data_IF_575108504537
#
_entry.id   IF_575108504537
#
_cell.length_a   1.000
_cell.length_b   1.000
_cell.length_c   1.000
_cell.angle_alpha   90.00
_cell.angle_beta   90.00
_cell.angle_gamma   90.00
#
_symmetry.space_group_name_H-M   'P 1'
#
loop_
_entity.id
_entity.type
_entity.pdbx_description
1 polymer ?
#
# COMPACT_ATOMS: atom_id res chain seq x y z
N UNK A 1 -7.40 25.37 -35.43
CA UNK A 1 -8.10 25.45 -33.81
C UNK A 1 -8.14 23.61 -33.47
N UNK A 2 -8.60 22.81 -34.13
CA UNK A 2 -8.55 21.35 -33.74
C UNK A 2 -7.69 21.02 -33.28
N UNK A 3 -6.27 20.82 -33.98
CA UNK A 3 -5.02 20.65 -33.66
C UNK A 3 -4.79 21.14 -32.37
N UNK A 4 -4.93 22.63 -32.00
CA UNK A 4 -3.96 23.35 -30.38
C UNK A 4 -4.88 22.41 -29.48
N UNK A 5 -6.00 22.04 -30.09
CA UNK A 5 -7.01 21.56 -28.18
C UNK A 5 -6.15 20.22 -28.04
N UNK A 6 -6.34 19.07 -29.42
CA UNK A 6 -5.19 18.31 -28.88
C UNK A 6 -3.88 18.41 -28.27
N UNK A 7 -3.60 18.86 -28.63
CA UNK A 7 -2.18 19.23 -28.09
C UNK A 7 -1.97 19.35 -26.60
N UNK A 8 -3.34 20.33 -26.07
CA UNK A 8 -2.85 20.88 -24.50
C UNK A 8 -3.72 19.33 -23.87
N UNK A 9 -4.48 19.29 -24.16
CA UNK A 9 -5.41 17.57 -23.81
C UNK A 9 -4.09 16.71 -23.33
N UNK A 10 -3.03 16.49 -24.44
CA UNK A 10 -1.75 15.31 -24.08
C UNK A 10 -0.59 15.79 -23.17
N UNK A 11 -0.28 17.05 -23.52
CA UNK A 11 0.20 17.97 -22.45
C UNK A 11 -0.47 17.71 -20.62
N UNK A 12 -1.69 18.04 -20.67
CA UNK A 12 -2.44 18.17 -18.88
C UNK A 12 -2.74 16.41 -18.82
N UNK A 13 -2.52 15.18 -19.41
CA UNK A 13 -2.46 14.24 -19.38
C UNK A 13 -1.25 13.56 -18.83
N UNK A 14 -0.09 13.80 -19.22
CA UNK A 14 1.22 13.87 -19.44
C UNK A 14 1.44 13.86 -17.86
N UNK A 15 1.16 15.46 -17.68
CA UNK A 15 1.38 16.17 -16.31
C UNK A 15 0.92 15.41 -15.70
N UNK A 16 -0.29 15.10 -15.74
CA UNK A 16 -1.10 14.08 -14.34
C UNK A 16 -0.21 13.04 -14.00
N UNK A 17 0.19 12.59 -14.60
CA UNK A 17 0.75 10.79 -15.14
C UNK A 17 2.10 11.25 -14.08
N UNK A 18 2.94 12.19 -14.50
CA UNK A 18 3.84 12.50 -14.04
C UNK A 18 4.10 12.82 -12.58
N UNK A 19 2.82 13.70 -11.90
CA UNK A 19 2.17 13.91 -10.56
C UNK A 19 1.57 13.18 -9.83
N UNK A 20 1.89 11.60 -10.25
CA UNK A 20 0.84 10.75 -9.59
C UNK A 20 1.52 10.40 -8.99
N UNK A 21 1.41 9.55 -7.59
CA UNK A 21 2.18 8.68 -6.57
C UNK A 21 3.02 7.76 -7.07
N UNK A 22 4.00 7.07 -7.14
CA UNK A 22 5.22 6.49 -7.17
C UNK A 22 4.97 5.33 -6.59
N UNK A 23 5.35 4.00 -7.11
CA UNK A 23 5.14 2.60 -6.32
C UNK A 23 7.20 2.67 -6.15
N UNK A 24 8.08 1.89 -5.43
CA UNK A 24 8.78 1.74 -4.89
C UNK A 24 9.75 1.49 -5.80
N UNK A 25 9.49 1.00 -7.59
CA UNK A 25 10.24 0.67 -8.60
C UNK A 25 10.09 2.43 -9.69
N UNK A 26 9.89 2.99 -8.56
CA UNK A 26 9.57 4.61 -9.68
C UNK A 26 8.83 3.96 -10.90
N UNK A 27 7.25 3.52 -10.70
CA UNK A 27 6.47 3.26 -12.00
C UNK A 27 5.39 4.38 -11.18
N UNK A 28 4.12 4.47 -11.78
CA UNK A 28 2.97 4.86 -11.09
C UNK A 28 2.33 3.87 -10.32
N UNK A 29 2.12 4.13 -9.43
CA UNK A 29 1.65 2.95 -8.14
C UNK A 29 0.24 2.42 -8.85
N UNK A 30 0.03 1.45 -8.50
CA UNK A 30 -1.03 -0.14 -9.06
C UNK A 30 -1.80 0.10 -8.12
N UNK A 31 -3.16 -0.05 -8.27
CA UNK A 31 -4.24 -0.39 -7.14
C UNK A 31 -3.54 -2.17 -6.06
N UNK A 32 -3.66 -1.89 -5.12
CA UNK A 32 -3.45 -2.88 -4.25
C UNK A 32 -4.23 -4.05 -4.34
N UNK A 33 -5.57 -3.59 -3.87
CA UNK A 33 -6.58 -4.54 -3.90
C UNK A 33 -8.41 -3.40 -3.35
N UNK A 34 -9.01 -4.29 -4.14
CA UNK A 34 -10.77 -3.46 -4.38
C UNK A 34 -11.73 -4.42 -3.51
N UNK A 35 -11.35 -5.81 -3.02
CA UNK A 35 -11.95 -6.64 -2.29
C UNK A 35 -11.04 -7.54 -1.86
N UNK A 36 -10.81 -6.90 -0.33
CA UNK A 36 -11.16 -6.22 0.74
C UNK A 36 -10.69 -4.70 -0.09
N UNK A 37 -11.54 -3.76 0.34
CA UNK A 37 -11.17 -2.36 -0.21
C UNK A 37 -10.29 -1.57 0.66
N UNK A 38 -8.97 -2.00 0.25
CA UNK A 38 -7.70 -1.29 1.26
C UNK A 38 -7.79 0.27 1.24
N UNK A 39 -6.28 0.30 1.64
CA UNK A 39 -5.33 2.03 1.79
C UNK A 39 -6.28 2.85 3.07
N UNK A 40 -5.16 3.58 3.42
CA UNK A 40 -5.92 4.84 4.32
C UNK A 40 -7.05 5.22 3.70
N UNK A 41 -7.13 5.70 2.88
CA UNK A 41 -8.32 6.49 2.29
C UNK A 41 -9.55 5.29 1.62
N UNK A 42 -9.09 3.97 2.06
CA UNK A 42 -10.61 3.57 1.24
C UNK A 42 -10.70 3.43 -0.30
N UNK A 43 -9.74 3.30 -1.22
CA UNK A 43 -9.92 3.63 -2.49
C UNK A 43 -9.19 2.35 -3.52
N UNK A 44 -8.72 1.56 -2.20
CA UNK A 44 -7.53 0.24 -3.34
C UNK A 44 -6.46 0.60 -3.24
N UNK A 45 -6.10 1.66 -2.93
CA UNK A 45 -4.73 2.33 -3.19
C UNK A 45 -3.74 2.59 -2.03
N UNK A 46 -2.09 2.13 -2.06
CA UNK A 46 -1.92 2.72 -0.49
C UNK A 46 -1.41 3.85 -0.71
N UNK A 47 -2.27 4.74 -0.79
CA UNK A 47 -1.88 6.01 -1.00
C UNK A 47 -1.59 6.48 0.86
N UNK A 48 -0.62 7.81 0.51
CA UNK A 48 -0.74 8.37 2.13
C UNK A 48 -0.54 9.40 1.97
N UNK A 49 -0.49 10.32 3.24
CA UNK A 49 -0.70 11.74 3.18
C UNK A 49 -0.43 12.33 5.34
N UNK A 50 -0.29 13.53 5.22
CA UNK A 50 -0.52 14.32 6.71
C UNK A 50 -1.10 13.42 7.84
N UNK A 51 -2.45 12.95 6.90
CA UNK A 51 -3.39 12.39 8.68
C UNK A 51 -3.02 10.69 8.78
N UNK A 52 -2.57 10.48 7.91
CA UNK A 52 -2.08 9.10 7.65
C UNK A 52 -0.98 8.36 8.72
N UNK A 53 -1.01 8.75 10.03
CA UNK A 53 0.10 8.46 11.25
C UNK A 53 0.44 7.19 10.51
N UNK A 54 -0.15 5.77 10.53
CA UNK A 54 0.42 4.79 10.12
C UNK A 54 1.10 4.48 8.84
N UNK A 55 1.20 5.24 8.36
CA UNK A 55 1.57 5.33 6.94
C UNK A 55 1.56 3.64 6.37
N UNK A 56 0.58 3.63 6.02
CA UNK A 56 -0.06 2.68 5.46
C UNK A 56 -0.04 2.16 3.74
N UNK A 57 1.18 1.97 3.16
CA UNK A 57 1.98 1.76 2.12
C UNK A 57 2.48 0.67 1.55
N UNK A 58 2.21 -0.18 2.44
CA UNK A 58 2.71 -1.67 2.42
C UNK A 58 1.81 -2.66 1.51
N UNK A 59 1.65 -3.18 -0.07
CA UNK A 59 0.73 -3.61 -0.28
C UNK A 59 1.14 -5.16 0.06
N UNK A 60 0.83 -5.64 0.77
CA UNK A 60 0.79 -7.04 1.33
C UNK A 60 -0.21 -8.28 0.90
N UNK A 61 0.40 -9.50 0.60
CA UNK A 61 -0.13 -10.84 0.39
C UNK A 61 -0.27 -10.68 2.06
N UNK A 62 -1.38 -11.26 2.57
CA UNK A 62 -1.62 -11.41 4.23
C UNK A 62 -0.80 -12.75 4.31
N UNK A 63 -0.53 -13.51 5.32
CA UNK A 63 -0.87 -14.82 5.84
C UNK A 63 -1.04 -15.03 7.13
N UNK A 64 -0.75 -16.48 7.48
CA UNK A 64 -2.00 -16.65 8.84
C UNK A 64 -0.53 -16.21 9.74
N UNK A 65 0.51 -16.95 9.60
CA UNK A 65 1.77 -16.31 10.25
C UNK A 65 2.03 -14.96 10.88
N UNK A 66 1.80 -14.00 9.39
CA UNK A 66 2.13 -12.40 9.52
C UNK A 66 0.69 -12.19 10.57
N UNK A 67 -0.36 -12.09 10.41
CA UNK A 67 -2.17 -12.13 11.13
C UNK A 67 -1.56 -12.33 12.81
N UNK A 68 -1.18 -13.88 12.81
CA UNK A 68 -1.09 -14.17 14.23
C UNK A 68 -0.12 -13.38 15.28
N UNK A 69 1.31 -13.35 14.03
CA UNK A 69 2.48 -12.47 14.54
C UNK A 69 1.85 -10.71 15.01
N UNK A 70 1.18 -9.96 14.10
CA UNK A 70 1.20 -8.77 14.49
C UNK A 70 0.16 -8.87 15.66
N UNK A 71 -0.66 -9.42 15.93
CA UNK A 71 -2.23 -9.54 16.70
C UNK A 71 -1.05 -9.64 17.63
N UNK A 72 0.10 -10.16 17.91
CA UNK A 72 0.73 -10.50 19.42
C UNK A 72 1.56 -8.88 19.81
N UNK A 73 1.59 -8.10 18.68
CA UNK A 73 2.13 -7.45 19.06
C UNK A 73 1.29 -6.06 19.02
N UNK A 74 0.25 -5.61 19.14
CA UNK A 74 -0.98 -5.09 19.94
C UNK A 74 -1.56 -4.66 18.35
N UNK A 75 -1.69 -5.34 17.07
CA UNK A 75 -2.09 -5.03 16.09
C UNK A 75 -2.85 -5.95 15.66
N UNK A 76 -4.38 -6.40 15.72
CA UNK A 76 -5.10 -7.20 15.55
C UNK A 76 -5.81 -7.04 14.15
N UNK A 77 -4.94 -7.34 13.47
CA UNK A 77 -5.86 -7.38 11.63
C UNK A 77 -7.01 -7.87 11.29
N UNK A 78 -7.37 -8.84 12.11
CA UNK A 78 -8.43 -10.23 12.04
C UNK A 78 -10.31 -9.84 12.83
N UNK A 79 -9.67 -8.87 13.23
CA UNK A 79 -11.54 -8.65 14.31
C UNK A 79 -11.98 -7.79 13.20
N UNK A 80 -13.22 -7.82 12.87
CA UNK A 80 -13.44 -6.75 12.27
C UNK A 80 -14.05 -5.56 12.83
N UNK A 81 -13.39 -3.86 12.43
CA UNK A 81 -14.10 -2.95 13.12
C UNK A 81 -14.66 -1.89 12.24
N UNK A 82 -16.00 -2.39 11.97
CA UNK A 82 -16.91 -1.59 11.15
C UNK A 82 -17.44 -0.39 10.98
N UNK A 83 -16.87 0.56 12.61
CA UNK A 83 -16.22 2.49 12.86
C UNK A 83 -15.49 2.76 11.88
N UNK A 84 -14.36 1.93 11.86
CA UNK A 84 -13.21 2.64 10.73
C UNK A 84 -13.47 2.04 9.35
N UNK A 85 -14.91 1.29 9.05
CA UNK A 85 -14.49 0.31 7.74
C UNK A 85 -13.85 -0.48 7.26
N UNK A 86 -13.50 -1.39 8.43
CA UNK A 86 -12.88 -2.20 8.69
C UNK A 86 -13.34 -3.62 8.24
N UNK A 87 -13.06 -4.79 7.75
CA UNK A 87 -13.97 -5.85 7.52
C UNK A 87 -13.55 -7.23 8.44
N UNK A 88 -11.85 -6.97 8.92
CA UNK A 88 -11.40 -8.10 9.20
C UNK A 88 -10.63 -9.03 8.23
N UNK A 89 -9.57 -9.44 8.19
CA UNK A 89 -8.54 -9.52 7.06
C UNK A 89 -8.34 -11.49 7.66
N UNK A 90 -8.04 -11.95 6.72
CA UNK A 90 -7.98 -13.42 6.80
C UNK A 90 -6.37 -13.71 5.68
N UNK A 91 -6.13 -15.07 5.68
CA UNK A 91 -4.64 -15.36 5.06
C UNK A 91 -5.31 -15.52 3.69
N UNK A 92 -4.55 -14.61 2.24
CA UNK A 92 -4.60 -14.42 1.06
C UNK A 92 -5.20 -13.21 0.42
N UNK A 93 -5.65 -12.13 2.02
CA UNK A 93 -5.79 -11.00 1.74
C UNK A 93 -4.95 -9.77 1.35
N UNK A 94 -5.51 -9.16 0.12
CA UNK A 94 -4.09 -8.27 -0.08
C UNK A 94 -4.60 -6.43 0.72
N UNK A 95 -3.42 -6.26 1.36
CA UNK A 95 -4.02 -5.25 2.06
C UNK A 95 -2.71 -3.95 1.86
N UNK A 96 -2.87 -2.77 2.50
CA UNK A 96 -1.74 -1.72 2.70
C UNK A 96 -1.31 -1.75 3.99
N UNK A 97 -0.46 -2.18 4.53
CA UNK A 97 -0.03 -2.19 6.00
C UNK A 97 0.55 -1.28 6.25
N UNK A 98 0.71 -0.67 7.60
CA UNK A 98 1.43 -0.02 8.35
C UNK A 98 2.88 -0.05 8.08
N UNK A 99 3.57 0.73 7.05
CA UNK A 99 5.68 0.62 7.19
C UNK A 99 6.00 -0.28 8.48
N UNK A 100 5.90 0.06 9.25
CA UNK A 100 6.35 0.11 10.76
C UNK A 100 6.28 -1.48 11.04
N UNK A 101 5.11 -2.28 10.63
CA UNK A 101 4.16 -2.83 10.94
C UNK A 101 4.76 -4.59 10.05
N UNK A 102 5.11 -3.86 8.99
CA UNK A 102 6.21 -4.46 8.22
C UNK A 102 7.01 -5.07 8.82
N UNK A 103 7.86 -3.69 8.84
CA UNK A 103 9.40 -4.04 9.17
C UNK A 103 9.22 -4.79 10.69
N UNK A 104 8.57 -4.55 11.77
CA UNK A 104 8.97 -5.26 12.40
C UNK A 104 8.45 -7.10 12.32
N UNK A 105 7.52 -7.14 11.67
CA UNK A 105 7.09 -9.11 11.58
C UNK A 105 8.56 -9.21 9.97
N UNK A 106 9.40 -8.53 9.63
CA UNK A 106 10.63 -8.81 8.75
C UNK A 106 11.87 -8.87 9.92
N UNK A 107 12.07 -8.14 10.60
CA UNK A 107 12.59 -8.70 11.55
C UNK A 107 12.54 -9.66 12.45
N UNK A 108 11.27 -10.26 12.82
CA UNK A 108 11.26 -11.24 13.57
C UNK A 108 10.76 -12.62 12.44
N UNK A 109 11.20 -12.45 11.16
CA UNK A 109 10.83 -13.56 10.18
C UNK A 109 9.46 -13.71 9.88
N UNK A 110 8.45 -12.96 9.75
CA UNK A 110 7.22 -13.24 9.18
C UNK A 110 6.46 -11.81 8.96
N UNK A 111 7.37 -11.49 8.03
CA UNK A 111 6.89 -10.39 7.23
C UNK A 111 6.13 -11.11 5.95
N UNK A 112 5.12 -10.40 5.44
CA UNK A 112 4.48 -10.94 4.77
C UNK A 112 4.85 -10.72 2.47
N UNK A 113 5.05 -11.42 2.17
CA UNK A 113 5.41 -10.92 0.86
C UNK A 113 5.05 -9.52 -0.08
N UNK A 114 5.41 -8.58 -0.17
CA UNK A 114 5.28 -7.21 -1.00
C UNK A 114 4.51 -7.57 -2.55
N UNK A 115 3.63 -6.81 -2.65
CA UNK A 115 3.37 -6.21 -4.58
C UNK A 115 3.94 -4.76 -4.51
N UNK A 116 5.32 -5.32 -4.91
CA UNK A 116 6.07 -3.64 -4.58
C UNK A 116 5.41 -2.66 -5.94
N UNK A 117 4.88 -3.57 -7.39
CA UNK A 117 3.82 -1.94 -8.24
C UNK A 117 2.82 -1.33 -7.42
N UNK A 118 2.45 -1.84 -6.12
CA UNK A 118 1.32 -1.61 -5.39
C UNK A 118 1.71 -0.98 -4.08
N UNK A 119 3.11 -1.00 -4.04
CA UNK A 119 3.82 -0.87 -2.62
C UNK A 119 3.97 1.14 -3.45
N UNK A 120 3.56 1.85 -2.10
CA UNK A 120 4.01 4.03 -2.61
C UNK A 120 5.49 3.97 -2.17
N UNK A 121 6.52 4.66 -2.86
CA UNK A 121 7.91 4.53 -2.83
C UNK A 121 7.88 4.98 -1.83
N UNK A 122 6.98 5.46 -0.62
CA UNK A 122 7.44 6.15 0.47
C UNK A 122 8.05 4.94 1.48
N UNK A 123 7.39 4.13 1.22
CA UNK A 123 7.79 2.46 1.94
C UNK A 123 10.00 2.23 2.12
N UNK A 124 10.14 3.03 0.93
CA UNK A 124 11.85 3.20 0.47
C UNK A 124 12.17 4.26 1.75
N UNK A 125 11.80 4.84 2.78
CA UNK A 125 12.32 5.27 3.80
C UNK A 125 12.35 4.61 5.00
N UNK A 126 11.52 3.29 5.16
CA UNK A 126 12.02 2.39 6.22
C UNK A 126 12.37 0.89 5.84
N UNK A 127 12.57 0.79 4.65
CA UNK A 127 13.50 -0.37 4.48
C UNK A 127 14.17 -0.16 2.46
N UNK A 128 15.25 -0.90 2.20
CA UNK A 128 16.00 -0.69 0.99
C UNK A 128 14.83 -1.77 0.03
N UNK A 129 15.20 -1.14 -1.45
CA UNK A 129 14.22 -2.21 -2.53
C UNK A 129 15.18 -3.66 -2.16
N UNK A 130 15.98 -4.22 -1.93
CA UNK A 130 16.12 -5.12 -1.68
C UNK A 130 15.80 -6.33 -0.67
N UNK A 131 15.70 -5.68 0.55
CA UNK A 131 14.81 -6.25 1.75
C UNK A 131 13.33 -6.05 1.34
N UNK A 132 12.59 -5.20 0.87
CA UNK A 132 11.48 -5.22 -0.18
C UNK A 132 10.93 -6.33 -0.70
N UNK A 133 11.90 -6.79 -1.46
CA UNK A 133 11.85 -8.04 -2.75
C UNK A 133 12.18 -9.23 -2.15
N UNK A 134 12.30 -9.54 -0.95
CA UNK A 134 12.99 -10.68 -0.18
C UNK A 134 11.58 -11.32 0.64
#
# INVERSE_FOLDING_TARGET
MKFLILILTLDIALAQEMSAPKNVLGFPLQKCCDSPKTGFYRNGFCYTGPQDHGTHVACATLTKEFLEFTKTKGNDLMTPRPEWNFPGLKPGDKWCLCALRWIEAKKAGFAPKLDLEATHEKMLEYSSIKELKE
#
